data_IF_515898056374
#
_entry.id   IF_515898056374
#
_cell.length_a   1.000
_cell.length_b   1.000
_cell.length_c   1.000
_cell.angle_alpha   90.00
_cell.angle_beta   90.00
_cell.angle_gamma   90.00
#
_symmetry.space_group_name_H-M   'P 1'
#
loop_
_entity.id
_entity.type
_entity.pdbx_description
1 polymer ?
#
# COMPACT_ATOMS: atom_id res chain seq x y z
N UNK A 1 -21.86 -0.70 0.60
CA UNK A 1 -20.80 -0.65 1.91
C UNK A 1 -20.60 0.26 2.50
N UNK A 2 -20.68 0.56 3.73
CA UNK A 2 -20.89 1.49 4.32
C UNK A 2 -19.39 1.94 4.61
N UNK A 3 -18.90 3.12 5.67
CA UNK A 3 -17.63 3.78 5.73
C UNK A 3 -16.87 2.69 6.60
N UNK A 4 -17.17 2.09 7.70
CA UNK A 4 -16.12 1.41 8.26
C UNK A 4 -16.13 0.19 7.53
N UNK A 5 -16.88 -0.60 6.86
CA UNK A 5 -16.82 -1.64 5.98
C UNK A 5 -15.33 -1.72 4.94
N UNK A 6 -15.38 -0.03 4.06
CA UNK A 6 -14.70 0.08 3.16
C UNK A 6 -13.11 -0.17 3.72
N UNK A 7 -13.23 0.68 5.13
CA UNK A 7 -11.83 1.15 5.50
C UNK A 7 -11.20 -0.42 6.30
N UNK A 8 -12.30 -1.69 6.92
CA UNK A 8 -11.72 -2.79 7.15
C UNK A 8 -11.41 -3.66 6.02
N UNK A 9 -12.00 -3.11 5.30
CA UNK A 9 -11.49 -3.86 3.84
C UNK A 9 -10.31 -3.47 3.15
N UNK A 10 -10.30 -2.69 3.53
CA UNK A 10 -8.93 -2.01 2.92
C UNK A 10 -7.54 -2.25 3.52
N UNK A 11 -7.83 -2.84 4.84
CA UNK A 11 -6.89 -3.17 5.97
C UNK A 11 -6.24 -4.51 5.43
N UNK A 12 -7.71 -5.10 5.50
CA UNK A 12 -7.42 -6.67 4.96
C UNK A 12 -6.96 -6.83 3.71
N UNK A 13 -7.00 -6.17 2.67
CA UNK A 13 -6.31 -6.24 1.35
C UNK A 13 -4.68 -5.19 1.59
N UNK A 14 -4.24 -4.55 2.57
CA UNK A 14 -3.05 -4.46 2.81
C UNK A 14 -2.52 -5.29 3.44
N UNK A 15 -2.71 -6.06 4.32
CA UNK A 15 -1.96 -6.90 5.01
C UNK A 15 -1.68 -8.05 4.39
N UNK A 16 -2.57 -8.52 3.30
CA UNK A 16 -2.04 -9.19 2.03
C UNK A 16 -1.13 -8.65 1.50
N UNK A 17 -1.05 -7.66 1.03
CA UNK A 17 -0.01 -6.86 0.30
C UNK A 17 1.17 -7.02 0.92
N UNK A 18 1.08 -6.24 2.49
CA UNK A 18 2.37 -6.74 3.14
C UNK A 18 3.42 -7.82 3.18
N UNK A 19 2.17 -9.01 3.13
CA UNK A 19 2.85 -10.43 3.08
C UNK A 19 3.38 -10.79 1.98
N UNK A 20 2.61 -10.72 0.73
CA UNK A 20 3.07 -10.66 -0.54
C UNK A 20 4.54 -10.25 -0.57
N UNK A 21 4.75 -8.82 -0.29
CA UNK A 21 5.95 -8.23 -0.59
C UNK A 21 6.81 -8.78 0.77
N UNK A 22 6.92 -9.18 1.64
CA UNK A 22 7.53 -9.50 3.13
C UNK A 22 7.97 -11.37 2.79
N UNK A 23 6.75 -11.56 2.18
CA UNK A 23 7.62 -13.29 1.50
C UNK A 23 8.16 -13.45 -0.04
N UNK A 24 8.13 -11.92 -0.49
CA UNK A 24 8.85 -12.30 -1.57
C UNK A 24 7.80 -13.17 -2.91
N UNK A 25 6.51 -13.20 -2.51
CA UNK A 25 6.29 -13.94 -3.35
C UNK A 25 5.66 -13.45 -5.07
N UNK A 26 5.73 -13.55 -5.86
CA UNK A 26 5.28 -13.18 -7.31
C UNK A 26 4.18 -12.19 -7.22
N UNK A 27 4.68 -11.40 -7.18
CA UNK A 27 3.82 -9.89 -7.43
C UNK A 27 2.86 -10.09 -8.69
N UNK A 28 1.44 -10.25 -9.05
CA UNK A 28 0.83 -9.81 -10.26
C UNK A 28 -0.25 -8.56 -9.36
N UNK A 29 -0.63 -8.20 -10.62
CA UNK A 29 -1.54 -7.57 -10.82
C UNK A 29 -2.34 -7.76 -11.27
N UNK A 30 -2.68 -9.41 -11.48
CA UNK A 30 -4.38 -9.93 -11.64
C UNK A 30 -4.33 -10.71 -10.44
N UNK A 31 -3.63 -11.05 -9.38
CA UNK A 31 -4.16 -11.11 -7.78
C UNK A 31 -5.44 -10.53 -7.49
N UNK A 32 -6.27 -11.23 -6.88
CA UNK A 32 -8.03 -10.56 -6.58
C UNK A 32 -7.52 -9.32 -5.63
N UNK A 33 -6.68 -9.50 -4.46
CA UNK A 33 -6.49 -8.61 -3.45
C UNK A 33 -5.78 -7.37 -4.23
N UNK A 34 -4.98 -7.28 -5.19
CA UNK A 34 -4.19 -6.52 -5.78
C UNK A 34 -5.51 -5.69 -6.31
N UNK A 35 -6.16 -6.07 -7.47
CA UNK A 35 -6.95 -4.98 -8.01
C UNK A 35 -7.83 -4.58 -7.12
N UNK A 36 -8.14 -5.42 -6.11
CA UNK A 36 -9.30 -4.78 -4.74
C UNK A 36 -8.45 -3.78 -4.54
N UNK A 37 -7.41 -3.92 -3.92
CA UNK A 37 -6.82 -2.76 -3.04
C UNK A 37 -6.47 -1.91 -4.08
N UNK A 38 -6.35 -1.58 -5.09
CA UNK A 38 -5.91 -0.55 -6.03
C UNK A 38 -7.03 -0.11 -6.11
N UNK A 39 -8.36 -0.84 -6.36
CA UNK A 39 -10.01 0.04 -6.78
C UNK A 39 -10.16 0.49 -5.71
N UNK A 40 -10.01 0.22 -4.44
CA UNK A 40 -10.13 0.81 -2.83
C UNK A 40 -9.46 2.37 -3.45
N UNK A 41 -8.05 1.79 -3.25
CA UNK A 41 -7.62 2.98 -3.32
C UNK A 41 -7.80 4.41 -4.08
N UNK A 42 -8.57 4.26 -5.40
CA UNK A 42 -9.07 4.93 -6.22
C UNK A 42 -10.48 5.40 -5.85
N UNK A 43 -10.76 4.65 -5.01
CA UNK A 43 -12.32 5.39 -4.44
C UNK A 43 -12.33 6.26 -3.45
N UNK A 44 -10.64 5.95 -2.45
CA UNK A 44 -10.49 7.17 -1.89
C UNK A 44 -9.99 8.15 -1.86
N UNK A 45 -9.06 7.82 -2.80
CA UNK A 45 -8.84 9.39 -4.05
C UNK A 45 -9.69 9.88 -4.04
N UNK A 46 -11.11 10.14 -4.54
CA UNK A 46 -12.15 10.74 -5.14
C UNK A 46 -12.45 10.94 -4.10
N UNK A 47 -12.87 10.54 -2.74
CA UNK A 47 -13.25 11.12 -1.16
C UNK A 47 -13.18 12.49 -1.51
N UNK A 48 -14.39 13.44 -0.37
CA UNK A 48 -14.29 14.39 0.03
C UNK A 48 -13.45 14.55 1.26
N UNK A 49 -13.37 13.49 1.86
CA UNK A 49 -12.68 13.59 3.20
C UNK A 49 -11.69 13.31 3.19
N UNK A 50 -10.65 14.49 3.52
CA UNK A 50 -9.04 14.54 3.12
C UNK A 50 -8.00 13.54 3.62
N UNK A 51 -8.92 12.68 4.83
CA UNK A 51 -8.01 11.64 4.99
C UNK A 51 -8.09 10.45 4.66
N UNK A 52 -9.23 10.38 4.02
CA UNK A 52 -9.40 9.12 2.74
C UNK A 52 -8.59 9.37 1.20
N UNK A 53 -8.42 10.65 1.16
CA UNK A 53 -7.86 11.42 0.15
C UNK A 53 -6.58 10.93 -0.44
N UNK A 54 -5.85 11.32 0.64
CA UNK A 54 -4.46 10.59 1.30
C UNK A 54 -4.26 9.43 1.44
N UNK A 55 -4.96 8.76 2.10
CA UNK A 55 -5.25 7.45 2.13
C UNK A 55 -5.05 6.71 0.52
N UNK A 56 -5.84 7.28 0.00
CA UNK A 56 -5.84 6.68 -1.84
C UNK A 56 -4.95 7.43 -2.51
N UNK A 57 -4.30 8.29 -2.40
CA UNK A 57 -3.18 8.56 -2.89
C UNK A 57 -2.38 7.93 -2.36
N UNK A 58 -1.63 7.50 -0.98
CA UNK A 58 -0.91 6.75 -0.52
C UNK A 58 -0.71 5.22 -1.10
N UNK A 59 -1.93 4.83 -1.04
CA UNK A 59 -2.34 3.36 -1.66
C UNK A 59 -1.83 3.13 -3.06
N UNK A 60 -2.39 4.02 -4.17
CA UNK A 60 -1.46 4.00 -5.70
C UNK A 60 -0.17 4.15 -5.90
N UNK A 61 0.76 5.24 -4.73
CA UNK A 61 1.99 4.81 -4.66
C UNK A 61 2.34 3.55 -4.20
N UNK A 62 2.06 3.16 -2.86
CA UNK A 62 2.53 1.43 -2.73
C UNK A 62 2.46 0.62 -4.04
N UNK A 63 1.22 0.79 -4.64
CA UNK A 63 0.62 -0.43 -5.49
C UNK A 63 1.85 0.11 -6.59
N UNK A 64 2.32 1.44 -7.13
CA UNK A 64 3.43 0.97 -7.72
C UNK A 64 4.73 0.63 -7.60
N UNK A 65 5.02 1.04 -6.38
CA UNK A 65 6.60 0.80 -5.61
C UNK A 65 6.57 -0.92 -5.46
N UNK A 66 5.54 -1.82 -5.04
CA UNK A 66 5.10 -3.23 -4.90
C UNK A 66 5.60 -3.67 -6.62
N UNK A 67 4.80 -3.01 -7.50
CA UNK A 67 5.47 -3.04 -8.92
C UNK A 67 6.91 -3.04 -9.33
N UNK A 68 7.14 -2.05 -9.32
CA UNK A 68 8.63 -1.82 -9.35
C UNK A 68 9.36 -2.92 -8.90
N UNK A 69 9.43 -3.03 -7.29
CA UNK A 69 9.79 -4.11 -6.36
C UNK A 69 10.05 -5.33 -7.51
N UNK A 70 8.68 -5.80 -8.03
CA UNK A 70 8.49 -7.09 -8.54
C UNK A 70 9.17 -7.67 -10.00
N UNK A 71 9.44 -6.30 -10.80
CA UNK A 71 10.11 -5.99 -11.58
C UNK A 71 11.98 -5.89 -11.40
N UNK A 72 12.16 -5.57 -10.75
CA UNK A 72 13.38 -5.54 -9.96
C UNK A 72 14.37 -6.91 -9.90
N UNK A 73 13.00 -7.05 -8.95
CA UNK A 73 13.65 -8.72 -8.54
C UNK A 73 13.75 -9.49 -9.72
N UNK A 74 13.10 -9.72 -10.88
CA UNK A 74 13.01 -10.68 -12.10
C UNK A 74 14.34 -10.67 -12.82
N UNK A 75 15.11 -9.39 -12.82
CA UNK A 75 16.30 -8.89 -13.02
C UNK A 75 17.31 -8.71 -12.38
N UNK A 76 17.34 -8.71 -11.23
CA UNK A 76 18.39 -8.53 -10.35
C UNK A 76 18.63 -9.44 -9.36
N UNK A 77 19.56 -9.53 -8.41
CA UNK A 77 19.82 -9.73 -7.26
C UNK A 77 18.97 -9.22 -6.05
N UNK A 78 18.16 -10.07 -5.06
CA UNK A 78 17.37 -9.23 -4.02
C UNK A 78 18.85 -8.32 -3.35
N UNK A 79 19.96 -8.76 -3.11
CA UNK A 79 21.23 -7.48 -2.72
C UNK A 79 21.75 -6.52 -3.87
N UNK A 80 20.73 -6.53 -5.14
CA UNK A 80 21.90 -5.33 -5.55
C UNK A 80 21.20 -4.01 -5.04
N UNK A 81 22.02 -2.94 -5.57
CA UNK A 81 22.00 -1.60 -4.27
C UNK A 81 20.48 -1.15 -5.55
N UNK A 82 19.87 -1.26 -6.28
CA UNK A 82 18.03 -1.20 -6.98
C UNK A 82 17.66 -1.70 -6.17
N UNK A 83 17.35 -3.13 -6.16
CA UNK A 83 16.13 -3.47 -5.43
C UNK A 83 16.31 -2.98 -3.93
N UNK A 84 17.39 -3.01 -3.34
CA UNK A 84 17.99 -2.12 -1.77
C UNK A 84 17.21 -1.03 -1.87
N UNK A 85 17.27 -0.27 -2.70
CA UNK A 85 16.92 1.56 -3.04
C UNK A 85 15.37 1.38 -3.06
N UNK A 86 14.73 0.14 -3.70
CA UNK A 86 13.25 0.30 -4.31
C UNK A 86 13.03 -0.42 -2.89
N UNK A 87 13.65 -1.21 -1.94
CA UNK A 87 12.87 -1.90 -0.76
C UNK A 87 12.98 -0.46 0.31
N UNK A 88 14.07 0.15 0.60
CA UNK A 88 13.52 1.74 1.36
C UNK A 88 12.08 2.49 0.38
N UNK A 89 12.10 2.34 -0.22
CA UNK A 89 10.70 3.42 -0.95
C UNK A 89 9.59 2.84 -0.67
N UNK A 90 9.64 1.15 -1.02
CA UNK A 90 8.42 0.59 -0.44
C UNK A 90 7.95 0.75 1.52
N UNK A 91 9.02 0.34 2.06
CA UNK A 91 9.16 0.88 3.38
C UNK A 91 8.16 2.14 3.60
N UNK A 92 8.89 3.35 2.97
CA UNK A 92 8.53 4.63 3.58
C UNK A 92 6.66 4.67 2.63
N UNK A 93 6.58 4.71 1.86
CA UNK A 93 5.21 4.32 1.18
C UNK A 93 4.11 3.23 1.93
N UNK A 94 4.88 2.20 2.27
CA UNK A 94 4.13 1.54 3.99
C UNK A 94 3.64 2.12 5.14
N UNK A 95 5.11 2.83 5.46
CA UNK A 95 5.30 3.96 6.44
C UNK A 95 3.60 4.86 6.45
N UNK A 96 3.70 5.47 5.45
CA UNK A 96 3.00 6.77 4.54
C UNK A 96 1.25 6.13 5.29
N UNK A 97 1.12 5.01 4.22
CA UNK A 97 -0.26 4.42 4.61
C UNK A 97 -0.80 4.12 5.93
N UNK A 98 0.23 3.52 7.12
CA UNK A 98 -0.50 3.11 8.36
C UNK A 98 -0.61 4.44 8.54
N UNK A 99 0.11 5.45 8.53
CA UNK A 99 0.09 6.85 9.48
C UNK A 99 -1.70 7.50 9.44
N UNK A 100 -1.70 7.38 7.60
CA UNK A 100 -2.84 7.21 7.11
C UNK A 100 -3.93 6.82 7.75
N UNK A 101 -4.42 5.57 7.75
CA UNK A 101 -4.81 4.59 8.61
C UNK A 101 -5.40 5.18 10.19
N UNK A 102 -4.37 5.10 10.82
CA UNK A 102 -4.16 5.93 12.06
C UNK A 102 -5.37 7.43 12.20
N UNK A 103 -4.63 7.83 11.51
CA UNK A 103 -5.31 9.00 11.43
C UNK A 103 -7.25 9.27 11.04
N UNK A 104 -7.53 8.22 10.16
CA UNK A 104 -8.61 7.91 9.86
C UNK A 104 -9.44 7.26 11.16
N UNK A 105 -8.59 6.13 11.61
CA UNK A 105 -9.20 5.33 12.97
C UNK A 105 -9.67 6.25 14.19
N UNK A 106 -9.04 7.78 13.83
CA UNK A 106 -9.14 8.63 15.54
C UNK A 106 -8.15 8.45 16.33
N UNK A 107 -7.18 7.75 15.82
CA UNK A 107 -5.19 7.24 16.57
C UNK A 107 -4.82 8.56 16.51
N UNK A 108 -4.72 9.40 17.91
CA UNK A 108 -4.14 10.09 17.73
C UNK A 108 -2.07 9.92 17.11
N UNK A 109 -1.71 10.24 16.22
CA UNK A 109 -0.59 10.30 15.95
C UNK A 109 0.13 11.89 17.23
N UNK A 110 0.41 11.69 18.24
CA UNK A 110 0.76 12.87 19.31
C UNK A 110 2.08 13.04 17.74
N UNK A 111 2.67 14.31 18.23
CA UNK A 111 3.64 14.99 17.45
C UNK A 111 4.76 14.55 18.09
N UNK A 112 6.12 13.66 17.72
CA UNK A 112 7.20 13.53 17.81
C UNK A 112 8.15 14.36 16.50
#
# INVERSE_FOLDING_TARGET
MNYKDKVARYNKCLDIMIEINELRREYSPSIPEVIEFRKLGQDFKRSEDPNLKLLGARTIDYVRELHEMATLLHYFSPDSRAVRKQEALLNKAKSGMTVAILRIQGGELGGV
#
